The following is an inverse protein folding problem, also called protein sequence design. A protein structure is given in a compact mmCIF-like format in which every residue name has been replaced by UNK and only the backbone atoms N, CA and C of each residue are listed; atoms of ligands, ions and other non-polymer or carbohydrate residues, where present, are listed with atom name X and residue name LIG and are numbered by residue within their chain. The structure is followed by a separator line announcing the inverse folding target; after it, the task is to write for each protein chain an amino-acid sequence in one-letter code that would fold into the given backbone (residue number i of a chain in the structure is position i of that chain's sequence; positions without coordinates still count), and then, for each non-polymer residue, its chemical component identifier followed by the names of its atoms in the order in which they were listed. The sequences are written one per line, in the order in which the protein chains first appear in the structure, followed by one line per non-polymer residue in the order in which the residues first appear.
data_IF_272682634531
#
_entry.id   IF_272682634531
#
_cell.length_a   1.000
_cell.length_b   1.000
_cell.length_c   1.000
_cell.angle_alpha   90.00
_cell.angle_beta   90.00
_cell.angle_gamma   90.00
#
_symmetry.space_group_name_H-M   'P 1'
#
loop_
_entity.id
_entity.type
_entity.pdbx_description
1 polymer ?
#
# COMPACT_ATOMS: atom_id res chain seq x y z
N UNK A 1 14.38 -11.92 4.57
CA UNK A 1 13.20 -11.34 5.20
C UNK A 1 12.84 -9.61 4.74
N UNK A 2 11.78 -9.44 4.67
CA UNK A 2 12.27 -7.97 4.37
C UNK A 2 11.60 -7.29 5.80
N UNK A 3 12.17 -5.99 5.52
CA UNK A 3 12.28 -5.39 6.87
C UNK A 3 10.97 -4.72 6.84
N UNK A 4 10.78 -4.28 8.84
CA UNK A 4 9.49 -3.26 8.54
C UNK A 4 9.75 -2.23 8.24
N UNK A 5 8.28 -1.06 7.98
CA UNK A 5 8.61 0.13 7.32
C UNK A 5 9.74 1.07 7.79
N UNK A 6 10.48 1.65 7.17
CA UNK A 6 11.65 2.04 7.73
C UNK A 6 12.11 3.18 6.29
N UNK A 7 12.88 4.05 7.07
CA UNK A 7 13.42 5.15 5.92
C UNK A 7 13.77 4.59 4.67
N UNK A 8 14.34 3.29 4.17
CA UNK A 8 14.76 2.94 3.23
C UNK A 8 13.54 2.40 2.43
N UNK A 9 12.62 1.97 2.93
CA UNK A 9 11.23 1.15 2.38
C UNK A 9 10.61 2.88 2.04
N UNK A 10 10.40 4.13 2.97
CA UNK A 10 10.12 4.78 2.15
C UNK A 10 10.45 5.84 0.90
N UNK A 11 12.08 5.43 1.30
CA UNK A 11 12.66 5.92 -0.05
C UNK A 11 12.20 5.63 -1.24
N UNK A 12 12.13 3.94 -1.40
CA UNK A 12 12.09 3.12 -2.54
C UNK A 12 10.52 3.57 -2.47
N UNK A 13 9.66 3.71 -1.99
CA UNK A 13 8.02 4.27 -2.28
C UNK A 13 8.55 5.41 -3.17
N UNK A 14 8.91 6.26 -2.67
CA UNK A 14 9.01 7.79 -3.23
C UNK A 14 10.09 7.54 -4.50
N UNK A 15 10.88 6.51 -5.17
CA UNK A 15 11.57 6.45 -5.92
C UNK A 15 10.97 5.46 -7.14
N UNK A 16 10.17 4.47 -6.67
CA UNK A 16 9.59 3.66 -7.77
C UNK A 16 8.24 4.74 -7.98
N UNK A 17 7.48 5.33 -7.42
CA UNK A 17 6.61 6.04 -7.57
C UNK A 17 6.62 7.49 -8.98
N UNK A 18 8.01 7.60 -8.70
CA UNK A 18 8.01 8.59 -9.77
C UNK A 18 8.37 7.64 -11.28
N UNK A 19 8.18 6.87 -11.25
CA UNK A 19 8.37 6.47 -12.22
C UNK A 19 6.93 6.76 -12.97
N UNK A 20 6.10 6.22 -12.58
CA UNK A 20 4.65 6.44 -13.18
C UNK A 20 3.69 7.60 -12.30
N UNK A 21 4.15 8.84 -11.29
CA UNK A 21 3.29 10.38 -10.52
C UNK A 21 4.47 10.90 -11.21
N UNK A 22 3.91 12.10 -11.19
CA UNK A 22 4.55 13.15 -11.53
C UNK A 22 5.12 13.83 -9.79
N UNK A 23 6.31 14.64 -9.82
CA UNK A 23 6.58 15.22 -8.88
C UNK A 23 5.78 16.12 -7.76
N UNK A 24 4.62 16.43 -8.16
CA UNK A 24 3.05 17.49 -7.87
C UNK A 24 2.58 16.35 -7.27
N UNK A 25 2.16 14.99 -7.45
CA UNK A 25 1.16 14.27 -7.23
C UNK A 25 2.11 13.53 -6.03
N UNK A 26 3.17 13.62 -5.74
CA UNK A 26 3.98 13.04 -4.59
C UNK A 26 4.84 13.97 -3.56
N UNK A 27 4.98 15.02 -4.00
CA UNK A 27 5.81 15.99 -2.80
C UNK A 27 4.64 17.49 -2.88
N UNK A 28 4.64 18.12 -1.71
CA UNK A 28 4.21 19.50 -1.67
C UNK A 28 5.22 20.07 -2.38
N UNK A 29 4.44 21.20 -2.78
CA UNK A 29 4.99 22.18 -3.25
C UNK A 29 5.26 23.45 -2.60
N UNK A 30 6.04 24.21 -2.72
CA UNK A 30 6.12 25.58 -1.79
C UNK A 30 5.74 26.45 -2.89
N UNK A 31 5.64 27.75 -1.91
CA UNK A 31 5.61 28.95 -2.81
C UNK A 31 7.06 29.23 -4.15
N UNK A 32 8.26 28.80 -3.17
CA UNK A 32 8.88 28.91 -3.83
C UNK A 32 9.59 27.57 -4.85
N UNK A 33 9.05 27.36 -5.22
CA UNK A 33 8.80 26.02 -6.24
C UNK A 33 9.83 24.89 -5.80
N UNK A 34 9.70 24.74 -4.47
CA UNK A 34 10.61 23.40 -3.78
C UNK A 34 9.79 22.26 -3.42
N UNK A 35 10.04 21.11 -4.41
CA UNK A 35 9.35 20.14 -3.81
C UNK A 35 9.43 19.76 -1.94
N UNK A 36 8.68 18.74 -1.35
CA UNK A 36 9.04 18.75 -0.11
C UNK A 36 8.31 17.32 0.03
N UNK A 37 9.14 16.18 0.88
CA UNK A 37 7.58 15.04 1.29
C UNK A 37 7.24 15.52 2.69
N UNK A 38 7.89 16.09 3.45
CA UNK A 38 7.06 16.43 4.56
C UNK A 38 7.15 18.29 4.83
N UNK A 39 6.16 18.74 5.20
CA UNK A 39 5.85 20.20 5.77
C UNK A 39 6.86 20.03 6.97
N UNK A 40 8.19 21.13 7.30
CA UNK A 40 9.18 21.51 8.45
C UNK A 40 8.42 21.83 9.40
N UNK A 41 8.70 21.60 10.43
CA UNK A 41 8.14 21.98 11.81
C UNK A 41 8.17 23.24 11.65
N UNK A 42 7.43 24.09 12.34
CA UNK A 42 7.60 25.86 12.05
C UNK A 42 7.12 26.48 10.44
N UNK A 43 6.89 25.37 9.69
CA UNK A 43 6.74 25.79 8.39
C UNK A 43 5.37 27.21 8.54
N UNK A 44 6.08 28.90 7.78
CA UNK A 44 5.52 30.17 8.23
C UNK A 44 4.53 30.48 6.58
N UNK A 45 4.86 29.17 6.07
CA UNK A 45 4.34 29.59 4.53
C UNK A 45 2.75 29.14 4.21
N UNK A 46 2.04 28.97 2.98
CA UNK A 46 1.24 28.90 2.57
C UNK A 46 1.30 27.07 2.73
N UNK A 47 0.23 26.26 3.44
CA UNK A 47 0.40 24.64 3.04
C UNK A 47 -0.59 24.76 2.24
N UNK A 48 -0.13 23.47 1.11
CA UNK A 48 -1.24 22.93 0.54
C UNK A 48 -1.12 21.30 0.76
N UNK A 49 -3.03 20.77 0.47
CA UNK A 49 -2.69 19.55 0.70
C UNK A 49 -2.34 18.23 -0.69
N UNK A 50 -2.16 17.52 -0.14
CA UNK A 50 -1.82 16.66 -1.07
C UNK A 50 -2.44 14.93 -1.01
N UNK A 51 -3.59 15.08 -1.70
CA UNK A 51 -4.23 14.02 -1.94
C UNK A 51 -4.02 12.84 -2.64
N UNK A 52 -3.27 13.70 -3.84
CA UNK A 52 -3.19 12.49 -4.49
C UNK A 52 -1.86 11.00 -4.22
N UNK A 53 -1.16 11.44 -3.09
CA UNK A 53 -0.55 10.71 -2.12
C UNK A 53 -0.83 9.87 -1.50
N UNK A 54 -1.75 9.76 -1.21
CA UNK A 54 -2.81 9.03 -0.18
C UNK A 54 -2.96 7.77 -0.86
N UNK A 55 -3.21 7.39 -2.11
CA UNK A 55 -3.78 6.44 -2.78
C UNK A 55 -2.15 5.69 -3.07
N UNK A 56 -1.40 6.87 -3.93
CA UNK A 56 -0.05 6.22 -4.26
C UNK A 56 0.53 5.35 -3.31
N UNK A 57 0.91 5.94 -1.71
CA UNK A 57 1.40 5.49 -0.69
C UNK A 57 0.47 4.08 -0.43
N UNK A 58 -0.87 3.85 -0.26
CA UNK A 58 -2.12 2.98 -0.12
C UNK A 58 -1.52 1.66 -0.85
N UNK A 59 -1.14 1.89 -2.37
CA UNK A 59 -1.15 0.76 -3.28
C UNK A 59 0.09 0.56 -3.40
N UNK A 60 1.16 1.70 -2.20
CA UNK A 60 2.50 0.63 -1.99
C UNK A 60 2.83 0.07 -1.03
N UNK A 61 2.04 0.42 -0.32
CA UNK A 61 2.13 -0.31 1.10
C UNK A 61 1.09 -1.61 1.20
N UNK A 62 0.14 -1.74 0.75
CA UNK A 62 -0.27 -2.78 -0.21
C UNK A 62 -0.15 -3.85 -0.27
N UNK A 63 0.91 -3.92 -1.79
CA UNK A 63 2.27 -4.36 -1.99
C UNK A 63 2.92 -5.01 -0.96
N UNK A 64 3.88 -3.97 -0.38
CA UNK A 64 4.75 -3.94 0.19
C UNK A 64 4.69 -5.03 1.14
N UNK A 65 2.67 -4.82 2.17
CA UNK A 65 2.95 -6.34 3.44
C UNK A 65 2.29 -7.58 2.39
N UNK A 66 1.45 -7.54 1.20
CA UNK A 66 1.35 -8.81 0.90
C UNK A 66 2.40 -9.40 0.30
N UNK A 67 3.55 -8.82 0.12
CA UNK A 67 4.71 -9.91 -0.35
C UNK A 67 5.47 -10.06 1.73
N UNK A 68 5.72 -8.99 2.20
CA UNK A 68 5.69 -9.58 3.47
C UNK A 68 5.19 -10.90 4.40
N UNK A 69 3.81 -10.68 4.42
CA UNK A 69 3.00 -11.64 5.27
C UNK A 69 3.35 -12.98 3.79
N UNK A 70 3.64 -13.01 2.58
CA UNK A 70 3.90 -13.77 1.35
C UNK A 70 4.93 -15.32 2.03
N UNK A 71 6.36 -14.22 2.49
CA UNK A 71 7.72 -14.78 3.31
C UNK A 71 7.38 -15.28 4.79
N UNK A 72 6.19 -15.39 5.18
CA UNK A 72 5.67 -15.83 6.52
C UNK A 72 5.29 -17.12 6.36
N UNK A 73 4.23 -17.12 5.76
CA UNK A 73 3.09 -18.03 4.90
C UNK A 73 3.53 -18.85 3.92
N UNK A 74 4.74 -19.05 3.48
CA UNK A 74 5.43 -19.44 2.16
C UNK A 74 5.58 -21.33 2.75
N UNK A 75 6.25 -21.69 3.31
CA UNK A 75 5.86 -22.82 4.17
C UNK A 75 5.02 -23.36 4.74
N UNK A 76 3.80 -22.87 4.83
CA UNK A 76 2.59 -23.38 5.37
C UNK A 76 1.73 -23.69 3.88
N UNK A 77 2.24 -23.35 2.70
CA UNK A 77 1.33 -23.52 1.24
C UNK A 77 0.73 -22.50 1.23
N UNK A 78 0.66 -21.61 1.63
CA UNK A 78 -0.46 -20.98 1.56
C UNK A 78 0.05 -19.72 1.22
N UNK A 79 -0.69 -18.39 0.56
CA UNK A 79 -0.82 -17.39 -0.16
C UNK A 79 -1.11 -16.12 0.69
N UNK A 80 -0.43 -15.04 0.18
CA UNK A 80 -1.08 -13.63 0.21
C UNK A 80 -1.37 -13.26 -0.44
N UNK A 81 -2.91 -12.77 -1.29
CA UNK A 81 -3.60 -12.00 -1.95
C UNK A 81 -4.05 -10.74 -1.47
N UNK A 82 -3.67 -9.87 -2.48
CA UNK A 82 -3.64 -8.47 -2.61
C UNK A 82 -5.27 -8.54 -3.14
N UNK A 83 -6.22 -7.30 -2.85
CA UNK A 83 -7.57 -7.18 -3.63
C UNK A 83 -8.33 -7.92 -3.65
N UNK A 84 -8.47 -9.18 -3.05
CA UNK A 84 -9.22 -10.37 -2.87
C UNK A 84 -10.82 -10.44 -2.42
N UNK A 85 -11.09 -10.72 -3.43
CA UNK A 85 -13.02 -10.84 -3.75
C UNK A 85 -13.54 -11.74 -2.68
N UNK A 86 -14.71 -11.65 -2.33
CA UNK A 86 -15.31 -12.80 -1.75
C UNK A 86 -16.92 -12.43 -1.31
N UNK A 87 -17.44 -12.60 -2.01
CA UNK A 87 -18.79 -11.95 -1.68
C UNK A 87 -20.20 -12.83 -0.83
N UNK A 88 -19.90 -13.89 -0.69
CA UNK A 88 -20.47 -14.64 0.79
C UNK A 88 -19.71 -13.89 2.03
N UNK A 89 -18.54 -13.05 2.09
CA UNK A 89 -18.50 -12.26 3.63
C UNK A 89 -18.58 -10.97 3.27
N UNK A 90 -19.21 -10.34 2.00
CA UNK A 90 -19.36 -9.21 1.64
C UNK A 90 -18.31 -7.94 1.25
N UNK A 91 -16.94 -9.16 0.64
CA UNK A 91 -15.70 -8.75 0.24
C UNK A 91 -15.97 -8.72 -1.23
N UNK A 92 -16.94 -7.38 -1.58
CA UNK A 92 -17.02 -7.31 -3.29
C UNK A 92 -16.00 -6.66 -4.32
N UNK A 93 -16.24 -6.76 -5.25
CA UNK A 93 -15.10 -6.22 -6.16
C UNK A 93 -15.17 -4.40 -6.18
N UNK A 94 -15.98 -3.83 -5.48
CA UNK A 94 -16.34 -2.28 -4.68
C UNK A 94 -15.47 -1.72 -3.98
N UNK A 95 -15.10 -3.12 -2.94
CA UNK A 95 -14.23 -3.01 -1.54
C UNK A 95 -13.93 -4.40 -1.70
N UNK A 96 -13.05 -5.26 -2.24
CA UNK A 96 -11.88 -5.99 -1.93
C UNK A 96 -11.29 -5.96 -0.49
N UNK A 97 -10.73 -6.91 0.38
CA UNK A 97 -10.09 -6.78 1.07
C UNK A 97 -8.67 -6.36 0.73
N UNK A 98 -7.72 -5.56 1.61
CA UNK A 98 -6.19 -5.29 1.37
C UNK A 98 -5.89 -5.97 0.90
N UNK A 99 -5.31 -7.26 1.82
CA UNK A 99 -4.81 -8.35 2.09
C UNK A 99 -5.24 -9.52 2.78
N UNK A 100 -5.68 -10.79 1.80
CA UNK A 100 -5.50 -11.91 2.72
C UNK A 100 -4.71 -13.50 2.49
N UNK A 101 -4.96 -14.04 3.31
CA UNK A 101 -4.14 -15.29 3.46
C UNK A 101 -5.03 -16.21 3.21
N UNK A 102 -4.85 -17.03 1.96
CA UNK A 102 -5.81 -18.07 1.22
C UNK A 102 -4.93 -19.31 1.38
N UNK A 103 -5.72 -20.64 0.39
CA UNK A 103 -4.54 -21.66 0.30
C UNK A 103 -5.03 -21.44 -1.21
N UNK A 104 -5.24 -20.69 -1.94
CA UNK A 104 -4.95 -20.15 -3.49
C UNK A 104 -4.91 -18.77 -3.52
N UNK A 105 -4.15 -18.33 -4.71
CA UNK A 105 -3.53 -17.20 -5.60
C UNK A 105 -4.71 -16.26 -6.12
N UNK A 106 -6.17 -17.27 -6.26
CA UNK A 106 -6.66 -16.51 -7.00
C UNK A 106 -7.39 -15.47 -6.18
N UNK A 107 -7.64 -14.11 -6.98
CA UNK A 107 -8.56 -12.99 -6.69
C UNK A 107 -9.90 -13.55 -5.68
N UNK A 108 -10.42 -14.18 -6.81
CA UNK A 108 -12.02 -14.69 -6.18
C UNK A 108 -11.44 -15.77 -5.58
N UNK A 109 -12.07 -15.25 -4.13
CA UNK A 109 -11.75 -16.21 -3.15
C UNK A 109 -13.42 -17.12 -2.51
N UNK A 110 -13.03 -18.27 -2.25
CA UNK A 110 -14.54 -18.80 -1.76
C UNK A 110 -14.50 -19.31 -0.03
N UNK A 111 -15.37 -18.89 0.50
CA UNK A 111 -15.59 -19.49 2.24
C UNK A 111 -13.88 -20.25 2.48
N UNK A 112 -14.03 -21.64 2.04
CA UNK A 112 -13.78 -23.03 2.23
C UNK A 112 -11.66 -22.86 2.08
N UNK A 113 -11.81 -21.46 1.40
CA UNK A 113 -10.30 -21.03 1.50
C UNK A 113 -9.48 -20.44 1.53
N UNK A 114 -9.89 -19.87 2.66
CA UNK A 114 -9.20 -18.45 3.28
C UNK A 114 -9.17 -18.58 4.56
N UNK A 115 -8.02 -18.17 5.65
CA UNK A 115 -7.77 -17.89 6.66
C UNK A 115 -7.20 -16.44 7.04
N UNK A 116 -8.00 -16.18 7.88
CA UNK A 116 -8.55 -14.27 7.87
C UNK A 116 -7.19 -13.57 8.73
N UNK A 117 -6.96 -12.47 7.84
CA UNK A 117 -6.65 -11.41 8.61
C UNK A 117 -6.77 -9.96 7.77
N UNK A 118 -7.70 -8.91 8.52
CA UNK A 118 -8.32 -7.85 8.11
C UNK A 118 -7.63 -6.95 8.69
N UNK A 119 -6.66 -6.20 8.36
CA UNK A 119 -5.78 -4.91 8.53
C UNK A 119 -6.50 -3.55 7.81
#
# INVERSE_FOLDING_TARGET
MKEFWNKEIERKFFVESLNYATPEQLFYVTDTDRYLAYWPKGYKGKKSTLQSRNSLIGSFTEKWITDLIQDVVADKGLFAVQGATCEEIALTSLSPADVVIAGSRNIDQRPEEKYEISC
#
